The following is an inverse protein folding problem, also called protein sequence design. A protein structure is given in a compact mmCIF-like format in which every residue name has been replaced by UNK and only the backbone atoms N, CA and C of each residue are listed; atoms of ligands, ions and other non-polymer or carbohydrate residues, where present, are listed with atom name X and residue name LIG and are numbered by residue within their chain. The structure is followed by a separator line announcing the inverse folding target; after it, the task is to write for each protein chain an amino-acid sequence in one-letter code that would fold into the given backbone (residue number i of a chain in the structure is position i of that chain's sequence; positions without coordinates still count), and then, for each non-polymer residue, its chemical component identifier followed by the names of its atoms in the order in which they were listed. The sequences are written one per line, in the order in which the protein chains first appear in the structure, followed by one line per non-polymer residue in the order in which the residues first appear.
data_IF_035789120304
#
_entry.id   IF_035789120304
#
_cell.length_a   1.000
_cell.length_b   1.000
_cell.length_c   1.000
_cell.angle_alpha   90.00
_cell.angle_beta   90.00
_cell.angle_gamma   90.00
#
_symmetry.space_group_name_H-M   'P 1'
#
loop_
_entity.id
_entity.type
_entity.pdbx_description
1 polymer ?
#
# COMPACT_ATOMS: atom_id res chain seq x y z
N UNK A 1 37.10 19.21 -18.93
CA UNK A 1 37.62 19.30 -17.42
C UNK A 1 38.06 17.04 -17.67
N UNK A 2 39.11 16.50 -17.30
CA UNK A 2 39.04 15.58 -16.73
C UNK A 2 39.81 15.05 -15.96
N UNK A 3 39.48 14.88 -14.43
CA UNK A 3 40.10 14.61 -13.68
C UNK A 3 40.66 13.38 -13.90
N UNK A 4 41.87 13.35 -13.09
CA UNK A 4 42.77 11.94 -12.92
C UNK A 4 43.32 11.63 -11.75
N UNK A 5 43.25 10.11 -11.34
CA UNK A 5 43.61 9.55 -9.69
C UNK A 5 45.07 9.81 -9.74
N UNK A 6 45.07 11.05 -8.71
CA UNK A 6 46.52 11.14 -8.24
C UNK A 6 46.74 11.07 -6.61
N UNK A 7 47.06 9.70 -5.76
CA UNK A 7 46.50 9.02 -4.79
C UNK A 7 47.77 9.63 -3.41
N UNK A 8 47.73 10.39 -2.28
CA UNK A 8 48.49 10.90 -1.45
C UNK A 8 48.21 9.97 -0.15
N UNK A 9 49.63 9.57 0.29
CA UNK A 9 49.43 9.14 1.91
C UNK A 9 49.59 10.39 2.23
N UNK A 10 48.52 10.48 3.39
CA UNK A 10 48.36 12.38 4.20
C UNK A 10 48.57 11.70 5.95
N UNK A 11 48.82 10.58 6.16
CA UNK A 11 48.78 9.67 7.06
C UNK A 11 49.48 10.26 7.98
N UNK A 12 50.68 11.23 7.53
CA UNK A 12 51.21 11.73 8.61
C UNK A 12 51.34 13.20 8.95
N UNK A 13 50.30 13.92 8.58
CA UNK A 13 49.66 15.17 8.94
C UNK A 13 48.62 14.21 10.31
N UNK A 14 48.22 13.55 10.31
CA UNK A 14 47.09 13.21 11.29
C UNK A 14 47.61 12.11 12.58
N UNK A 15 48.90 12.17 12.68
CA UNK A 15 49.65 11.27 13.28
C UNK A 15 49.28 12.06 15.09
N UNK A 16 49.43 12.79 15.43
CA UNK A 16 48.48 14.07 16.26
C UNK A 16 47.28 14.28 16.35
N UNK A 17 46.72 13.68 15.61
CA UNK A 17 45.11 14.37 15.26
C UNK A 17 44.33 14.50 16.55
N UNK A 18 43.54 15.50 16.74
CA UNK A 18 42.28 15.90 17.67
C UNK A 18 41.22 14.54 17.75
N UNK A 19 40.78 14.28 16.01
CA UNK A 19 39.58 13.73 15.67
C UNK A 19 40.05 12.05 16.05
N UNK A 20 38.67 11.84 17.04
CA UNK A 20 38.93 10.31 17.14
C UNK A 20 38.35 9.71 16.23
N UNK A 21 37.43 9.69 15.43
CA UNK A 21 37.41 9.30 14.11
C UNK A 21 38.84 9.04 13.10
N UNK A 22 39.43 9.58 13.27
CA UNK A 22 40.72 9.35 12.34
C UNK A 22 41.83 8.94 13.41
N UNK A 23 42.38 9.20 14.53
CA UNK A 23 43.22 8.94 15.45
C UNK A 23 42.48 6.92 15.58
N UNK A 24 41.12 7.01 15.98
CA UNK A 24 41.02 5.60 16.17
C UNK A 24 41.34 4.81 15.09
N UNK A 25 41.33 4.98 13.78
CA UNK A 25 41.38 4.21 12.60
C UNK A 25 43.10 4.14 12.33
N UNK A 26 43.64 5.25 12.44
CA UNK A 26 45.39 5.05 12.29
C UNK A 26 46.12 4.24 13.63
N UNK A 27 45.54 4.17 14.98
CA UNK A 27 45.70 3.17 15.36
C UNK A 27 45.56 1.49 15.47
N UNK A 28 44.56 1.86 14.79
CA UNK A 28 43.89 0.48 14.32
C UNK A 28 44.36 -0.10 12.65
N UNK A 29 45.98 0.31 12.43
CA UNK A 29 46.64 0.40 11.57
C UNK A 29 45.67 0.70 10.05
N UNK A 30 45.26 2.04 10.07
CA UNK A 30 44.64 2.43 8.88
C UNK A 30 45.25 3.49 8.19
N UNK A 31 45.38 4.17 6.94
CA UNK A 31 46.05 5.26 6.93
C UNK A 31 45.04 6.55 5.76
N UNK A 32 45.40 7.56 5.93
CA UNK A 32 45.12 8.69 5.43
C UNK A 32 45.29 8.72 3.93
N UNK A 33 44.65 8.73 2.95
CA UNK A 33 44.85 9.11 1.61
C UNK A 33 43.89 10.37 1.14
N UNK A 34 44.62 10.83 0.18
CA UNK A 34 44.01 12.07 -0.33
C UNK A 34 44.09 12.54 -1.93
N UNK A 35 43.11 12.61 -2.01
CA UNK A 35 43.26 13.37 -3.93
C UNK A 35 42.49 14.76 -4.21
N UNK A 36 43.36 15.21 -4.98
CA UNK A 36 43.30 16.73 -5.58
C UNK A 36 41.97 16.87 -6.51
N UNK A 37 41.07 17.80 -6.07
CA UNK A 37 39.92 17.88 -7.25
C UNK A 37 39.93 19.42 -7.70
N UNK A 38 41.14 20.29 -9.02
CA UNK A 38 40.78 21.41 -9.56
C UNK A 38 39.39 21.96 -9.52
N UNK A 39 39.51 22.89 -9.33
CA UNK A 39 38.50 24.12 -9.21
C UNK A 39 37.26 23.53 -8.83
N UNK A 40 36.85 22.49 -7.54
CA UNK A 40 35.58 21.73 -7.05
C UNK A 40 35.46 22.46 -5.67
N UNK A 41 35.90 23.35 -5.50
CA UNK A 41 35.62 24.17 -4.10
C UNK A 41 34.62 24.84 -4.18
N UNK A 42 33.70 23.72 -3.14
CA UNK A 42 31.99 24.41 -2.91
C UNK A 42 31.39 23.52 -3.52
N UNK A 43 31.71 23.14 -4.48
CA UNK A 43 30.93 21.95 -5.56
C UNK A 43 30.11 20.59 -4.55
N UNK A 44 31.70 20.14 -3.75
CA UNK A 44 31.51 18.81 -3.08
C UNK A 44 30.69 19.01 -2.22
N UNK A 45 30.95 20.59 -1.21
CA UNK A 45 29.20 20.40 -0.21
C UNK A 45 28.16 21.27 -0.61
N UNK A 46 27.76 21.03 -2.00
CA UNK A 46 26.49 21.58 -2.66
C UNK A 46 25.44 20.52 -2.56
N UNK A 47 24.54 21.11 -2.32
CA UNK A 47 23.26 20.57 -1.30
C UNK A 47 22.08 20.33 -2.97
N UNK A 48 22.04 18.96 -3.37
CA UNK A 48 21.70 18.60 -4.31
C UNK A 48 19.79 18.11 -4.14
N UNK A 49 20.01 17.90 -2.79
CA UNK A 49 18.37 17.33 -2.70
C UNK A 49 18.41 17.58 -1.04
N UNK A 50 17.11 17.64 -0.34
CA UNK A 50 17.08 17.70 0.98
C UNK A 50 18.23 16.70 2.57
N UNK A 51 19.06 17.65 2.98
CA UNK A 51 20.30 16.79 3.84
C UNK A 51 20.72 16.03 3.00
N UNK A 52 21.22 15.91 1.59
CA UNK A 52 21.78 14.93 0.73
C UNK A 52 22.86 16.26 -0.17
N UNK A 53 24.31 16.25 -0.34
CA UNK A 53 24.91 16.94 -0.98
C UNK A 53 25.70 15.82 -2.16
N UNK A 54 26.72 16.80 -3.23
CA UNK A 54 27.31 15.38 -3.65
C UNK A 54 28.09 15.09 -3.57
N UNK A 55 28.90 15.56 -2.20
CA UNK A 55 30.17 14.83 -1.07
C UNK A 55 28.84 13.71 -0.26
N UNK A 56 27.52 13.67 -0.32
CA UNK A 56 26.81 12.30 0.53
C UNK A 56 26.56 11.40 -0.61
N UNK A 57 26.27 11.19 -1.82
CA UNK A 57 26.57 10.72 -3.28
C UNK A 57 27.92 10.01 -3.57
N UNK A 58 28.95 10.78 -3.46
CA UNK A 58 30.50 10.29 -3.32
C UNK A 58 30.61 9.17 -1.84
N UNK A 59 30.25 9.85 -0.96
CA UNK A 59 29.97 8.68 0.73
C UNK A 59 29.60 8.04 0.27
N UNK A 60 28.48 7.44 -0.45
CA UNK A 60 27.60 6.13 -0.56
C UNK A 60 28.58 5.22 -1.11
N UNK A 61 29.37 5.82 -2.32
CA UNK A 61 30.41 4.68 -3.26
C UNK A 61 31.07 4.15 -2.16
N UNK A 62 31.81 5.34 -1.33
CA UNK A 62 32.73 4.67 -0.43
C UNK A 62 32.27 3.77 0.71
N UNK A 63 30.80 3.75 0.87
CA UNK A 63 30.16 2.56 2.06
C UNK A 63 30.29 1.57 1.57
N UNK A 64 30.10 1.33 0.27
CA UNK A 64 29.45 -0.07 -0.67
C UNK A 64 31.13 -0.27 -0.81
N UNK A 65 32.61 0.07 -0.42
CA UNK A 65 33.56 -0.81 0.03
C UNK A 65 33.74 -1.34 0.78
N UNK A 66 33.17 -0.60 2.59
CA UNK A 66 33.19 -1.29 3.26
C UNK A 66 33.81 -0.19 4.52
N UNK A 67 33.80 0.96 3.72
CA UNK A 67 34.44 2.42 4.13
C UNK A 67 33.15 3.11 4.98
N UNK A 68 33.60 3.84 6.07
CA UNK A 68 32.91 4.61 6.80
C UNK A 68 31.91 5.73 5.79
N UNK A 69 32.91 6.22 5.02
CA UNK A 69 32.27 7.27 4.10
C UNK A 69 33.43 8.12 3.47
N UNK A 70 33.59 8.92 3.14
CA UNK A 70 34.90 10.10 2.86
C UNK A 70 34.65 11.63 4.04
N UNK A 71 36.03 11.87 3.75
CA UNK A 71 36.06 13.51 4.16
C UNK A 71 36.46 14.36 3.24
N UNK A 72 35.67 15.86 3.24
CA UNK A 72 35.95 16.44 2.29
C UNK A 72 36.12 17.95 2.09
N UNK A 73 37.02 18.81 1.56
CA UNK A 73 37.14 20.10 2.20
C UNK A 73 36.58 21.08 2.31
N UNK A 74 34.83 21.00 1.24
CA UNK A 74 34.15 22.08 1.83
C UNK A 74 33.22 21.73 3.55
N UNK A 75 33.27 20.54 3.87
CA UNK A 75 32.94 20.45 4.87
C UNK A 75 34.11 20.30 6.15
N UNK A 76 35.55 20.48 6.43
CA UNK A 76 36.49 20.76 6.82
C UNK A 76 36.73 22.72 7.16
N UNK A 77 37.33 22.69 8.03
CA UNK A 77 37.23 21.94 9.75
C UNK A 77 36.28 21.80 10.13
N UNK A 78 36.12 20.26 10.42
CA UNK A 78 35.35 19.66 11.31
C UNK A 78 35.64 18.41 11.72
N UNK A 79 34.98 17.59 12.45
CA UNK A 79 34.77 15.73 13.30
C UNK A 79 36.22 15.99 14.01
N UNK A 80 36.36 17.17 14.65
CA UNK A 80 37.55 17.32 15.14
C UNK A 80 39.09 17.46 14.66
N UNK A 81 38.48 17.63 13.38
CA UNK A 81 40.21 18.04 12.23
C UNK A 81 40.31 19.72 12.47
N UNK A 82 41.64 20.07 12.59
CA UNK A 82 41.38 21.72 12.94
C UNK A 82 42.22 22.30 11.63
N UNK A 83 42.52 23.69 11.93
CA UNK A 83 42.09 24.30 10.22
C UNK A 83 43.74 24.03 9.88
N UNK A 84 44.86 23.85 10.83
CA UNK A 84 46.11 23.99 10.57
C UNK A 84 46.15 22.12 10.11
N UNK A 85 45.65 21.65 10.07
CA UNK A 85 45.77 20.22 9.73
C UNK A 85 45.29 20.39 8.11
N UNK A 86 43.90 21.28 8.06
CA UNK A 86 43.31 21.39 6.34
C UNK A 86 44.66 21.97 5.50
N UNK A 87 44.96 22.65 6.81
CA UNK A 87 46.35 23.92 5.62
C UNK A 87 47.39 23.16 5.33
N UNK A 88 47.51 21.76 5.92
CA UNK A 88 49.16 21.08 5.74
C UNK A 88 48.40 19.94 4.50
N UNK A 89 47.36 19.71 4.84
CA UNK A 89 46.43 19.30 3.72
C UNK A 89 46.90 19.53 2.45
N UNK A 90 45.86 20.57 1.91
CA UNK A 90 46.06 21.75 0.75
C UNK A 90 47.38 21.83 0.05
N UNK A 91 48.69 22.21 1.17
CA UNK A 91 50.00 22.32 1.08
C UNK A 91 50.44 20.61 0.37
N UNK A 92 50.20 19.68 1.11
CA UNK A 92 50.87 18.37 0.73
C UNK A 92 49.74 17.81 -0.69
N UNK A 93 48.60 18.26 -1.02
CA UNK A 93 48.36 18.25 -2.41
C UNK A 93 48.44 19.27 -3.56
N UNK A 94 49.25 20.62 -2.80
CA UNK A 94 49.22 21.36 -3.82
C UNK A 94 47.96 22.07 -4.22
N UNK A 95 47.29 22.09 -3.49
CA UNK A 95 46.07 22.95 -3.44
C UNK A 95 46.03 24.70 -3.56
N UNK A 96 45.18 25.21 -5.09
CA UNK A 96 45.06 26.52 -4.31
C UNK A 96 43.73 26.89 -3.87
N UNK A 97 43.54 28.13 -3.36
CA UNK A 97 42.25 28.32 -3.39
C UNK A 97 40.85 28.02 -4.13
N UNK A 98 41.02 27.88 -5.86
CA UNK A 98 39.53 27.19 -6.13
C UNK A 98 39.21 25.72 -5.95
N UNK A 99 40.42 25.12 -5.08
CA UNK A 99 40.89 23.95 -5.50
C UNK A 99 39.87 22.88 -4.78
N UNK A 100 39.42 22.12 -4.34
CA UNK A 100 39.07 21.08 -3.08
C UNK A 100 39.64 19.75 -3.51
N UNK A 101 39.77 18.83 -1.94
CA UNK A 101 40.20 17.74 -1.82
C UNK A 101 39.24 16.54 -1.06
N UNK A 102 39.37 15.63 -1.14
CA UNK A 102 38.88 14.33 -0.92
C UNK A 102 39.71 13.38 0.18
N UNK A 103 39.08 12.99 1.22
CA UNK A 103 40.20 11.85 2.11
C UNK A 103 39.52 10.82 2.53
N UNK A 104 40.05 9.61 2.37
CA UNK A 104 39.37 8.51 2.52
C UNK A 104 40.46 7.98 3.80
N UNK A 105 39.84 6.40 4.48
CA UNK A 105 40.67 6.34 5.64
C UNK A 105 40.39 5.02 5.33
N UNK A 106 41.57 3.75 4.76
CA UNK A 106 41.85 2.72 4.56
C UNK A 106 42.45 2.11 5.38
N UNK A 107 42.71 0.58 5.82
CA UNK A 107 44.16 -0.67 5.73
C UNK A 107 44.38 -0.79 4.78
N UNK A 108 43.30 -0.60 3.66
CA UNK A 108 43.85 -1.41 2.41
C UNK A 108 43.95 -0.22 1.22
N UNK A 109 45.20 -0.29 0.46
CA UNK A 109 45.79 1.08 -0.27
C UNK A 109 44.76 0.41 -1.80
N UNK A 110 44.73 -1.08 -1.99
CA UNK A 110 43.86 -1.19 -3.64
C UNK A 110 42.59 -0.80 -3.07
N UNK A 111 41.95 -0.86 -1.78
CA UNK A 111 40.60 -0.55 -1.96
C UNK A 111 40.18 1.39 -1.81
N UNK A 112 41.39 2.09 -1.32
CA UNK A 112 41.30 2.75 -1.15
C UNK A 112 41.56 3.57 -3.11
N UNK A 113 42.28 2.89 -3.61
CA UNK A 113 42.92 3.03 -5.08
C UNK A 113 41.26 3.53 -6.01
N UNK A 114 40.64 2.07 -5.63
CA UNK A 114 39.64 1.43 -6.06
C UNK A 114 38.20 2.32 -6.10
N UNK A 115 38.28 2.66 -4.83
CA UNK A 115 37.15 3.74 -4.42
C UNK A 115 37.36 5.62 -4.80
N UNK A 116 38.74 5.89 -4.76
CA UNK A 116 38.64 7.22 -5.73
C UNK A 116 38.49 6.93 -6.99
N UNK A 117 39.20 5.72 -7.71
CA UNK A 117 39.02 5.86 -9.17
C UNK A 117 37.54 5.92 -9.59
N UNK A 118 36.29 5.26 -9.03
CA UNK A 118 35.29 5.54 -8.83
C UNK A 118 34.57 6.87 -8.98
N UNK A 119 34.72 7.18 -7.91
CA UNK A 119 35.05 8.87 -7.51
C UNK A 119 35.17 9.74 -8.56
N UNK A 120 36.16 9.62 -8.93
CA UNK A 120 36.61 10.28 -10.44
C UNK A 120 36.10 10.04 -11.45
N UNK A 121 35.86 8.87 -11.63
CA UNK A 121 34.57 8.55 -12.80
C UNK A 121 33.20 8.89 -12.89
N UNK A 122 33.28 9.02 -11.39
CA UNK A 122 31.59 9.15 -11.19
C UNK A 122 31.60 11.20 -11.64
N UNK A 123 32.62 12.00 -11.23
CA UNK A 123 32.76 13.56 -10.91
C UNK A 123 33.15 13.60 -12.57
N UNK A 124 33.91 12.83 -13.42
CA UNK A 124 33.85 13.16 -14.32
C UNK A 124 32.55 12.66 -15.95
N UNK A 125 31.62 11.41 -15.32
CA UNK A 125 30.19 11.64 -15.56
C UNK A 125 29.12 12.69 -14.87
N UNK A 126 29.47 13.12 -13.82
CA UNK A 126 28.59 14.44 -13.34
C UNK A 126 28.47 15.31 -13.91
N UNK A 127 29.57 15.66 -14.55
CA UNK A 127 30.13 16.99 -15.05
C UNK A 127 29.21 17.20 -16.62
N UNK A 128 29.12 15.79 -16.94
CA UNK A 128 28.67 15.88 -18.51
C UNK A 128 26.84 15.38 -18.60
N UNK A 129 26.43 14.53 -17.48
CA UNK A 129 25.09 14.15 -17.32
C UNK A 129 25.17 13.85 -15.80
N UNK A 130 23.65 13.99 -15.78
CA UNK A 130 23.02 13.45 -14.31
C UNK A 130 23.40 11.54 -14.49
N UNK A 131 24.32 10.94 -14.14
CA UNK A 131 24.64 9.53 -13.78
C UNK A 131 23.40 8.68 -14.09
N UNK A 132 23.69 7.42 -14.50
CA UNK A 132 22.04 6.37 -14.83
C UNK A 132 22.48 5.51 -13.90
N UNK A 133 21.59 5.39 -12.49
CA UNK A 133 21.94 4.32 -11.44
C UNK A 133 20.29 3.99 -11.40
N UNK A 134 20.49 2.70 -10.26
CA UNK A 134 19.62 2.53 -9.56
C UNK A 134 19.45 3.17 -8.43
N UNK A 135 18.82 3.48 -7.50
CA UNK A 135 18.44 4.39 -6.68
C UNK A 135 17.86 3.35 -5.07
N UNK A 136 18.10 3.56 -3.84
CA UNK A 136 17.48 3.03 -3.25
C UNK A 136 16.42 4.13 -2.58
N UNK A 137 15.09 4.18 -2.50
CA UNK A 137 14.36 5.24 -1.56
C UNK A 137 14.48 5.22 -0.19
N UNK A 138 14.79 6.44 0.31
CA UNK A 138 14.96 6.68 1.74
C UNK A 138 13.40 7.07 2.75
N UNK A 139 13.45 6.67 3.97
CA UNK A 139 12.50 7.09 4.65
C UNK A 139 11.75 8.25 4.46
N UNK A 140 13.00 9.43 4.42
CA UNK A 140 12.74 11.16 4.47
C UNK A 140 12.22 11.30 2.94
N UNK A 141 11.62 10.69 1.94
CA UNK A 141 11.57 10.69 0.45
C UNK A 141 12.81 10.67 -0.43
N UNK A 142 14.11 11.22 0.32
CA UNK A 142 15.35 11.16 -0.53
C UNK A 142 15.68 9.76 -1.39
N UNK A 143 16.46 9.90 -2.45
CA UNK A 143 17.42 8.46 -2.78
C UNK A 143 19.10 8.66 -1.93
N UNK A 144 19.09 6.78 -2.10
CA UNK A 144 20.87 7.16 -1.86
C UNK A 144 21.60 6.10 -2.87
N UNK A 145 22.46 6.45 -3.29
CA UNK A 145 23.38 5.28 -4.61
C UNK A 145 22.89 3.95 -4.25
N UNK A 146 22.64 2.60 -4.98
CA UNK A 146 22.73 1.48 -5.01
C UNK A 146 23.82 1.48 -5.60
N UNK A 147 23.71 1.63 -6.96
CA UNK A 147 24.52 0.39 -7.91
C UNK A 147 24.23 1.52 -9.42
N UNK A 148 25.51 1.33 -10.18
CA UNK A 148 25.14 1.76 -11.60
C UNK A 148 24.13 1.37 -12.00
N UNK A 149 23.61 1.54 -13.43
CA UNK A 149 21.91 1.19 -13.87
C UNK A 149 22.54 -0.40 -14.91
N UNK A 150 22.47 -1.34 -14.47
CA UNK A 150 22.74 -2.08 -15.67
C UNK A 150 22.46 -2.04 -16.98
N UNK A 151 23.34 -2.63 -17.49
CA UNK A 151 23.54 -2.25 -19.43
C UNK A 151 22.35 -2.65 -19.78
N UNK A 152 21.41 -2.24 -20.86
CA UNK A 152 20.14 -3.25 -21.43
C UNK A 152 21.08 -4.69 -21.61
N UNK A 153 19.97 -5.43 -20.89
CA UNK A 153 19.95 -7.09 -20.68
C UNK A 153 19.93 -7.75 -22.06
N UNK A 154 20.65 -8.57 -22.47
CA UNK A 154 20.87 -9.46 -23.58
C UNK A 154 19.79 -10.28 -23.65
N UNK A 155 18.15 -10.16 -23.96
CA UNK A 155 17.19 -10.78 -24.09
C UNK A 155 17.55 -11.73 -25.47
N UNK A 156 17.89 -13.14 -24.92
CA UNK A 156 17.55 -14.61 -25.78
C UNK A 156 16.20 -14.84 -25.53
N UNK A 157 15.42 -15.46 -27.53
CA UNK A 157 14.35 -16.49 -26.64
C UNK A 157 14.98 -17.65 -25.93
N UNK A 158 13.88 -17.49 -24.65
CA UNK A 158 13.90 -18.99 -24.12
C UNK A 158 13.50 -20.07 -24.52
N UNK A 159 14.47 -20.94 -24.98
CA UNK A 159 14.58 -22.63 -25.62
C UNK A 159 13.94 -23.45 -24.99
N UNK A 160 14.26 -23.64 -23.95
CA UNK A 160 13.60 -24.94 -22.55
C UNK A 160 12.14 -24.79 -22.71
N UNK A 161 11.07 -24.08 -23.39
CA UNK A 161 9.67 -23.41 -23.30
C UNK A 161 9.59 -23.71 -24.56
N UNK A 162 8.21 -24.24 -25.19
CA UNK A 162 7.71 -24.47 -26.62
C UNK A 162 6.69 -23.14 -26.05
N UNK A 163 6.28 -22.87 -28.12
CA UNK A 163 5.57 -21.54 -27.92
C UNK A 163 3.93 -21.54 -27.50
N UNK A 164 3.82 -21.01 -26.68
CA UNK A 164 2.18 -20.86 -26.37
C UNK A 164 1.38 -20.19 -27.69
N UNK A 165 1.02 -21.26 -28.87
CA UNK A 165 -0.02 -20.53 -29.38
C UNK A 165 -1.29 -20.04 -28.66
N UNK A 166 -1.74 -19.11 -29.04
CA UNK A 166 -3.08 -18.83 -29.12
C UNK A 166 -4.18 -18.26 -29.93
N UNK A 167 -5.05 -18.94 -30.31
CA UNK A 167 -5.59 -18.74 -31.56
C UNK A 167 -7.04 -18.17 -31.02
N UNK A 168 -7.69 -17.35 -31.71
CA UNK A 168 -9.21 -16.35 -31.18
C UNK A 168 -9.74 -16.63 -31.85
N UNK A 169 -11.41 -17.01 -32.31
CA UNK A 169 -12.06 -17.16 -32.90
C UNK A 169 -13.23 -16.36 -31.98
N UNK A 170 -14.36 -15.81 -32.54
CA UNK A 170 -15.51 -14.79 -32.55
C UNK A 170 -16.82 -15.70 -33.44
N UNK A 171 -17.53 -16.00 -32.52
CA UNK A 171 -18.85 -16.71 -32.43
C UNK A 171 -20.24 -15.60 -32.33
N UNK A 172 -21.11 -15.01 -33.11
CA UNK A 172 -21.48 -14.24 -32.95
C UNK A 172 -22.97 -15.09 -32.77
N UNK A 173 -23.74 -14.25 -31.37
CA UNK A 173 -25.11 -15.10 -31.46
C UNK A 173 -25.91 -13.42 -31.26
N UNK A 174 -27.30 -13.99 -31.10
CA UNK A 174 -28.13 -12.78 -31.83
C UNK A 174 -28.25 -11.86 -30.33
N UNK A 175 -27.78 -12.59 -28.90
CA UNK A 175 -27.95 -11.67 -28.12
C UNK A 175 -26.47 -11.14 -27.04
N UNK A 176 -25.43 -12.23 -27.51
CA UNK A 176 -24.03 -11.97 -27.11
C UNK A 176 -23.17 -12.42 -28.67
N UNK A 177 -21.75 -11.90 -28.18
CA UNK A 177 -20.47 -12.73 -28.55
C UNK A 177 -19.88 -13.46 -27.61
N UNK A 178 -19.76 -14.90 -28.15
CA UNK A 178 -18.21 -15.73 -27.64
C UNK A 178 -17.01 -15.62 -28.12
N UNK A 179 -16.06 -15.62 -27.56
CA UNK A 179 -14.91 -15.52 -27.45
C UNK A 179 -14.19 -16.44 -27.48
N UNK A 180 -13.47 -17.24 -27.88
CA UNK A 180 -13.10 -18.74 -28.09
C UNK A 180 -11.99 -18.63 -27.84
N UNK A 181 -11.05 -18.54 -26.94
CA UNK A 181 -9.50 -18.83 -27.18
C UNK A 181 -9.16 -20.15 -26.90
N UNK A 182 -8.33 -20.63 -27.67
CA UNK A 182 -7.38 -22.35 -28.27
C UNK A 182 -6.33 -21.81 -27.91
N UNK A 183 -5.81 -22.34 -26.41
CA UNK A 183 -4.25 -22.14 -26.76
C UNK A 183 -3.61 -23.87 -26.43
N UNK A 184 -2.95 -23.79 -26.95
CA UNK A 184 -1.86 -24.78 -27.42
C UNK A 184 -0.36 -24.58 -26.89
N UNK A 185 -0.26 -25.25 -25.71
CA UNK A 185 1.30 -25.51 -25.48
C UNK A 185 1.83 -26.68 -25.10
N UNK A 186 2.48 -27.16 -25.85
CA UNK A 186 3.13 -28.85 -25.67
C UNK A 186 1.91 -29.77 -25.99
N UNK A 187 1.76 -30.46 -24.82
CA UNK A 187 0.91 -31.46 -25.20
C UNK A 187 -0.77 -31.01 -24.36
N UNK A 188 -0.60 -29.75 -24.12
CA UNK A 188 -2.06 -29.57 -23.48
C UNK A 188 -2.98 -28.59 -24.46
N UNK A 189 -3.83 -28.84 -24.81
CA UNK A 189 -4.97 -27.78 -25.69
C UNK A 189 -6.14 -27.93 -24.86
N UNK A 190 -6.16 -26.24 -24.48
CA UNK A 190 -7.28 -26.08 -23.33
C UNK A 190 -8.13 -24.80 -24.39
N UNK A 191 -9.16 -25.07 -24.29
CA UNK A 191 -10.23 -23.99 -24.81
C UNK A 191 -11.11 -23.26 -23.78
N UNK A 192 -11.00 -22.18 -23.79
CA UNK A 192 -12.04 -21.43 -22.96
C UNK A 192 -12.99 -20.43 -23.85
N UNK A 193 -14.42 -20.38 -23.04
CA UNK A 193 -15.06 -19.19 -24.09
C UNK A 193 -15.70 -18.30 -22.71
N UNK A 194 -15.02 -17.06 -23.57
CA UNK A 194 -15.68 -15.77 -22.93
C UNK A 194 -17.14 -15.52 -23.63
N UNK A 195 -17.79 -15.01 -22.63
CA UNK A 195 -19.22 -14.67 -23.61
C UNK A 195 -19.34 -12.72 -22.98
N UNK A 196 -19.50 -11.99 -24.35
CA UNK A 196 -19.54 -10.72 -24.54
C UNK A 196 -21.47 -10.32 -24.73
N UNK A 197 -22.26 -9.46 -23.28
CA UNK A 197 -23.35 -9.47 -24.35
C UNK A 197 -22.77 -8.18 -25.02
N UNK A 198 -23.79 -7.94 -26.32
CA UNK A 198 -23.77 -6.55 -27.36
C UNK A 198 -24.28 -5.65 -26.84
N UNK A 199 -25.46 -5.77 -25.46
CA UNK A 199 -26.25 -5.05 -24.84
C UNK A 199 -26.52 -5.24 -23.50
N UNK A 200 -26.71 -4.33 -22.66
CA UNK A 200 -27.02 -5.00 -21.19
C UNK A 200 -28.28 -5.20 -21.30
N UNK A 201 -28.31 -6.17 -20.41
CA UNK A 201 -29.81 -7.47 -20.52
C UNK A 201 -29.32 -8.05 -19.38
N UNK A 202 -30.16 -7.52 -17.90
CA UNK A 202 -29.27 -8.44 -16.87
C UNK A 202 -30.21 -9.83 -16.55
N UNK A 203 -31.01 -10.06 -17.13
CA UNK A 203 -31.57 -11.19 -16.90
C UNK A 203 -30.98 -12.77 -17.33
N UNK A 204 -30.64 -12.10 -18.64
CA UNK A 204 -29.64 -12.57 -19.60
C UNK A 204 -28.15 -12.84 -19.07
N UNK A 205 -27.52 -11.54 -18.28
CA UNK A 205 -26.11 -11.91 -17.58
C UNK A 205 -26.35 -12.38 -16.04
N UNK A 206 -27.53 -12.74 -15.71
CA UNK A 206 -28.00 -14.13 -14.70
C UNK A 206 -27.60 -14.85 -15.02
N UNK A 207 -28.37 -15.19 -15.89
CA UNK A 207 -28.95 -16.86 -16.70
C UNK A 207 -27.32 -18.04 -16.33
N UNK A 208 -26.39 -16.65 -18.00
CA UNK A 208 -25.49 -17.07 -18.05
C UNK A 208 -24.07 -17.18 -17.01
N UNK A 209 -24.03 -16.23 -16.16
CA UNK A 209 -23.49 -16.63 -14.49
C UNK A 209 -23.96 -18.03 -13.72
N UNK A 210 -25.14 -18.36 -13.54
CA UNK A 210 -25.50 -19.78 -13.01
C UNK A 210 -25.36 -20.59 -13.97
N UNK A 211 -25.60 -20.56 -14.95
CA UNK A 211 -24.72 -21.55 -15.93
C UNK A 211 -22.92 -21.97 -16.03
N UNK A 212 -22.43 -20.62 -15.21
CA UNK A 212 -20.79 -21.00 -14.91
C UNK A 212 -20.01 -20.48 -16.29
N UNK A 213 -21.11 -19.07 -16.58
CA UNK A 213 -20.15 -18.79 -17.69
C UNK A 213 -19.06 -17.60 -17.55
N UNK A 214 -18.52 -17.44 -18.10
CA UNK A 214 -17.34 -16.81 -17.91
C UNK A 214 -17.24 -15.50 -18.63
N UNK A 215 -18.02 -13.94 -18.01
CA UNK A 215 -18.64 -12.92 -18.71
C UNK A 215 -17.73 -11.53 -18.69
N UNK A 216 -17.04 -11.62 -19.67
CA UNK A 216 -16.38 -10.45 -20.36
C UNK A 216 -17.15 -8.91 -19.65
N UNK A 217 -18.20 -8.53 -19.48
CA UNK A 217 -19.13 -7.32 -19.62
C UNK A 217 -18.62 -7.06 -17.93
N UNK A 218 -17.95 -8.26 -17.12
CA UNK A 218 -17.76 -7.64 -15.77
C UNK A 218 -16.71 -6.61 -15.87
N UNK A 219 -15.80 -6.02 -16.55
CA UNK A 219 -14.76 -5.38 -16.96
C UNK A 219 -15.13 -3.82 -17.67
N UNK A 220 -16.44 -3.91 -18.02
CA UNK A 220 -16.69 -2.81 -18.82
C UNK A 220 -17.11 -1.66 -17.23
N UNK A 221 -16.69 -1.03 -17.03
CA UNK A 221 -17.51 0.29 -16.26
C UNK A 221 -19.13 0.60 -16.67
N UNK A 222 -19.46 1.33 -17.69
CA UNK A 222 -20.73 1.51 -18.04
C UNK A 222 -21.68 0.33 -17.98
N UNK A 223 -21.45 -1.24 -18.27
CA UNK A 223 -22.04 -2.05 -17.90
C UNK A 223 -22.38 -2.32 -16.53
N UNK A 224 -20.71 -2.17 -15.80
CA UNK A 224 -21.55 -2.01 -14.55
C UNK A 224 -22.76 -1.28 -13.40
N UNK A 225 -22.07 -0.02 -14.53
CA UNK A 225 -22.73 1.02 -13.75
C UNK A 225 -24.41 1.31 -13.64
N UNK A 226 -24.69 0.47 -15.01
CA UNK A 226 -26.12 -0.03 -15.56
C UNK A 226 -26.33 -1.37 -14.67
N UNK A 227 -25.79 -2.47 -14.13
CA UNK A 227 -25.76 -3.35 -13.63
C UNK A 227 -26.33 -2.81 -12.13
N UNK A 228 -25.41 -1.92 -11.57
CA UNK A 228 -25.93 -1.59 -9.92
C UNK A 228 -26.72 -0.80 -9.90
N UNK A 229 -27.22 0.09 -11.37
CA UNK A 229 -28.19 0.86 -11.35
C UNK A 229 -30.08 -0.46 -10.98
N UNK A 230 -29.38 -1.18 -11.93
CA UNK A 230 -30.86 -2.35 -12.22
C UNK A 230 -31.00 -3.10 -10.65
N UNK A 231 -29.69 -3.54 -9.54
CA UNK A 231 -30.19 -3.63 -8.48
C UNK A 231 -30.87 -2.10 -7.23
N UNK A 232 -30.61 -0.95 -7.46
CA UNK A 232 -31.34 0.31 -7.29
C UNK A 232 -30.67 0.89 -6.15
N UNK A 233 -29.35 0.43 -6.67
CA UNK A 233 -27.92 1.51 -6.06
C UNK A 233 -28.13 3.36 -6.24
N UNK A 234 -28.03 4.05 -5.58
CA UNK A 234 -27.89 5.46 -5.88
C UNK A 234 -26.55 5.34 -6.90
N UNK A 235 -26.58 6.78 -6.84
CA UNK A 235 -25.57 7.47 -7.90
C UNK A 235 -24.22 7.45 -7.10
N UNK A 236 -24.20 8.15 -6.00
CA UNK A 236 -23.00 8.07 -5.11
C UNK A 236 -22.66 6.57 -4.21
N UNK A 237 -23.54 5.44 -4.44
CA UNK A 237 -23.22 4.32 -4.02
C UNK A 237 -22.50 3.91 -5.39
N UNK A 238 -22.94 4.27 -6.28
CA UNK A 238 -22.50 3.39 -7.38
C UNK A 238 -21.07 3.88 -7.92
N UNK A 239 -20.74 4.91 -7.69
CA UNK A 239 -19.33 5.97 -7.58
C UNK A 239 -18.61 5.27 -6.52
N UNK A 240 -18.72 5.20 -5.27
CA UNK A 240 -18.00 4.12 -4.31
C UNK A 240 -18.11 2.99 -4.86
N UNK A 241 -18.41 2.15 -5.23
CA UNK A 241 -18.57 0.57 -5.95
C UNK A 241 -17.48 0.56 -6.63
N UNK A 242 -17.88 1.18 -7.71
CA UNK A 242 -16.88 1.09 -9.07
C UNK A 242 -15.83 1.14 -8.82
N UNK A 243 -14.70 2.00 -7.63
CA UNK A 243 -13.29 1.95 -7.57
C UNK A 243 -13.11 0.91 -6.20
N UNK A 244 -13.72 -0.16 -5.79
CA UNK A 244 -13.95 -1.19 -5.19
C UNK A 244 -13.15 -1.90 -5.49
N UNK A 245 -12.62 -2.74 -4.68
CA UNK A 245 -11.69 -3.76 -4.86
C UNK A 245 -13.06 -4.77 -4.75
N UNK A 246 -13.86 -4.90 -3.87
CA UNK A 246 -15.15 -5.91 -3.85
C UNK A 246 -15.72 -5.67 -4.85
N UNK A 247 -15.95 -5.49 -6.08
CA UNK A 247 -16.94 -5.08 -7.04
C UNK A 247 -17.91 -6.03 -7.07
N UNK A 248 -17.20 -7.30 -7.67
CA UNK A 248 -17.51 -8.59 -7.55
C UNK A 248 -18.39 -8.90 -6.95
N UNK A 249 -17.85 -9.02 -5.48
CA UNK A 249 -18.59 -9.66 -4.40
C UNK A 249 -19.91 -9.00 -4.39
N UNK A 250 -19.90 -7.83 -4.16
CA UNK A 250 -20.73 -6.64 -4.43
C UNK A 250 -22.00 -6.87 -5.22
N UNK A 251 -21.34 -6.97 -6.36
CA UNK A 251 -22.56 -7.82 -7.25
C UNK A 251 -23.23 -9.13 -6.80
N UNK A 252 -22.57 -9.99 -6.59
CA UNK A 252 -22.87 -11.29 -6.51
C UNK A 252 -23.59 -11.18 -5.32
N UNK A 253 -23.50 -9.80 -4.01
CA UNK A 253 -24.11 -10.59 -2.91
C UNK A 253 -25.88 -9.95 -3.06
N UNK A 254 -25.54 -8.62 -3.96
CA UNK A 254 -27.28 -7.95 -4.07
C UNK A 254 -27.76 -8.38 -5.18
N UNK A 255 -27.63 -9.98 -5.64
CA UNK A 255 -28.87 -10.92 -6.27
C UNK A 255 -29.97 -11.56 -5.04
N UNK A 256 -29.30 -10.95 -4.09
CA UNK A 256 -29.65 -12.07 -2.47
C UNK A 256 -30.26 -11.15 -1.48
N UNK A 257 -29.67 -9.45 -1.25
CA UNK A 257 -30.13 -8.89 -0.20
C UNK A 257 -29.92 -7.31 -0.98
N UNK A 258 -30.53 -6.67 -0.45
CA UNK A 258 -30.85 -5.33 -0.66
C UNK A 258 -30.09 -4.21 -1.21
N UNK A 259 -29.79 -3.64 -1.95
CA UNK A 259 -28.76 -2.72 -2.60
C UNK A 259 -27.97 -1.58 -0.93
N UNK A 260 -28.91 -1.41 0.25
CA UNK A 260 -28.92 -0.71 1.13
C UNK A 260 -27.99 -1.20 2.16
N UNK A 261 -28.43 -2.34 2.29
CA UNK A 261 -27.34 -3.51 3.40
C UNK A 261 -26.69 -3.88 2.86
N UNK A 262 -26.49 -4.40 1.42
CA UNK A 262 -24.77 -4.94 0.86
C UNK A 262 -24.17 -3.19 0.69
N UNK A 263 -24.38 -2.14 0.89
CA UNK A 263 -23.56 -1.41 0.42
C UNK A 263 -23.13 -0.65 1.91
N UNK A 264 -24.04 -1.03 3.11
CA UNK A 264 -23.68 -0.67 4.84
C UNK A 264 -22.59 -1.66 4.79
N UNK A 265 -23.02 -3.14 4.44
CA UNK A 265 -21.91 -4.03 4.46
C UNK A 265 -20.04 -3.85 4.57
N UNK A 266 -20.20 -3.38 2.93
CA UNK A 266 -18.93 -3.14 2.33
C UNK A 266 -18.02 -2.02 3.11
N UNK A 267 -19.22 -0.88 3.49
CA UNK A 267 -18.64 0.83 3.61
C UNK A 267 -19.21 1.31 4.58
N UNK A 268 -20.05 0.52 5.33
CA UNK A 268 -20.36 1.27 6.50
C UNK A 268 -20.04 0.86 8.00
N UNK A 269 -20.24 -0.60 7.94
CA UNK A 269 -20.74 -1.43 9.21
C UNK A 269 -19.19 -1.13 9.95
N UNK A 270 -17.81 -1.38 9.37
CA UNK A 270 -16.72 -1.16 10.74
C UNK A 270 -16.58 0.18 11.46
N UNK A 271 -16.87 1.13 10.59
CA UNK A 271 -16.94 2.60 11.29
C UNK A 271 -17.97 2.78 12.18
N UNK A 272 -19.58 1.90 11.84
CA UNK A 272 -20.40 2.27 12.90
C UNK A 272 -19.95 0.88 14.51
N UNK A 273 -19.01 -0.47 13.59
CA UNK A 273 -18.30 -0.99 15.05
C UNK A 273 -17.77 -0.65 15.66
N UNK A 274 -16.97 0.57 15.06
CA UNK A 274 -15.48 1.41 16.17
C UNK A 274 -16.23 2.47 17.02
N UNK A 275 -17.25 2.99 16.54
CA UNK A 275 -18.30 3.75 16.76
C UNK A 275 -18.95 3.55 18.08
N UNK A 276 -19.38 2.27 18.16
CA UNK A 276 -20.30 1.34 19.35
C UNK A 276 -19.37 0.63 20.55
N UNK A 277 -18.36 0.69 19.84
CA UNK A 277 -17.23 0.17 20.63
C UNK A 277 -16.12 0.93 21.16
N UNK A 278 -16.15 1.84 20.89
CA UNK A 278 -14.48 2.50 20.95
C UNK A 278 -13.37 2.06 20.60
N UNK A 279 -13.73 1.27 19.59
CA UNK A 279 -11.84 0.60 19.52
C UNK A 279 -11.87 0.47 17.62
N UNK A 280 -10.36 0.29 17.55
CA UNK A 280 -10.42 0.74 15.82
C UNK A 280 -10.34 -0.86 15.55
N UNK A 281 -10.92 -1.06 14.29
CA UNK A 281 -10.91 -2.43 13.69
C UNK A 281 -10.15 -2.51 12.31
N UNK A 282 -8.96 -2.96 12.45
CA UNK A 282 -8.11 -3.12 11.19
C UNK A 282 -8.19 -3.95 10.00
N UNK A 283 -9.09 -4.52 10.13
CA UNK A 283 -9.09 -5.72 9.02
C UNK A 283 -10.71 -6.24 8.43
N UNK A 284 -11.15 -5.38 7.66
CA UNK A 284 -12.31 -6.28 6.67
C UNK A 284 -12.07 -7.41 6.54
N UNK A 285 -13.13 -8.24 6.55
CA UNK A 285 -13.53 -10.04 6.36
C UNK A 285 -14.37 -10.11 5.73
N UNK A 286 -13.93 -10.63 3.99
CA UNK A 286 -15.09 -10.94 3.16
C UNK A 286 -15.15 -12.48 3.94
N UNK A 287 -14.92 -13.13 4.71
CA UNK A 287 -16.13 -14.40 4.78
C UNK A 287 -16.74 -14.24 5.89
N UNK A 288 -16.52 -13.30 6.50
CA UNK A 288 -17.95 -13.01 7.36
C UNK A 288 -19.08 -12.17 6.99
N UNK A 289 -18.57 -11.44 5.80
CA UNK A 289 -19.44 -11.38 4.31
C UNK A 289 -20.70 -12.48 4.26
N UNK A 290 -19.83 -12.99 3.61
CA UNK A 290 -20.03 -14.25 3.02
C UNK A 290 -21.07 -15.13 4.26
N UNK A 291 -20.44 -15.06 5.27
CA UNK A 291 -21.33 -15.96 6.38
C UNK A 291 -22.51 -15.46 6.30
N UNK A 292 -22.77 -13.35 7.09
CA UNK A 292 -23.62 -13.44 7.37
C UNK A 292 -24.56 -12.88 6.36
N UNK A 293 -24.49 -12.90 4.80
CA UNK A 293 -25.41 -12.69 4.41
C UNK A 293 -26.77 -13.92 4.12
N UNK A 294 -26.19 -14.89 4.55
CA UNK A 294 -27.97 -15.34 4.55
C UNK A 294 -28.41 -15.52 5.95
N UNK A 295 -27.91 -15.20 6.85
CA UNK A 295 -29.02 -14.61 7.80
C UNK A 295 -29.55 -13.81 7.54
N UNK A 296 -29.14 -12.52 6.90
CA UNK A 296 -29.70 -10.86 6.12
C UNK A 296 -31.09 -12.03 5.54
N UNK A 297 -30.92 -12.92 4.30
CA UNK A 297 -31.52 -12.79 3.40
C UNK A 297 -32.86 -14.09 3.83
N UNK A 298 -32.04 -14.80 5.24
CA UNK A 298 -33.37 -15.58 5.47
C UNK A 298 -33.86 -14.25 6.77
N UNK A 299 -33.53 -12.95 6.73
CA UNK A 299 -34.70 -12.36 7.72
C UNK A 299 -34.40 -12.65 9.34
N UNK A 300 -33.25 -13.55 9.66
CA UNK A 300 -32.75 -14.25 10.79
C UNK A 300 -32.85 -13.17 12.28
N UNK A 301 -31.59 -11.96 11.36
CA UNK A 301 -31.03 -10.74 12.07
C UNK A 301 -31.74 -9.72 11.63
N UNK A 302 -31.64 -8.23 12.00
CA UNK A 302 -31.82 -7.02 11.51
C UNK A 302 -30.25 -6.50 11.00
N UNK A 303 -30.31 -5.40 10.31
CA UNK A 303 -28.89 -4.95 9.84
C UNK A 303 -28.18 -4.41 11.04
N UNK A 304 -28.90 -3.38 12.37
CA UNK A 304 -28.34 -2.65 13.03
C UNK A 304 -27.24 -3.49 14.19
N UNK A 305 -27.91 -5.09 13.92
CA UNK A 305 -27.34 -6.04 14.82
C UNK A 305 -25.79 -6.44 14.38
N UNK A 306 -25.67 -6.22 13.06
CA UNK A 306 -24.07 -6.26 12.66
C UNK A 306 -23.20 -6.16 13.50
N UNK A 307 -22.42 -4.84 13.81
CA UNK A 307 -21.84 -3.98 14.21
C UNK A 307 -21.19 -5.14 15.41
N UNK A 308 -22.27 -5.72 16.44
CA UNK A 308 -22.21 -6.44 17.76
C UNK A 308 -21.47 -8.08 17.22
N UNK A 309 -22.24 -8.56 16.17
CA UNK A 309 -21.65 -9.99 15.40
C UNK A 309 -20.29 -9.60 14.68
N UNK A 310 -20.20 -8.20 14.01
CA UNK A 310 -18.62 -8.31 13.80
C UNK A 310 -17.50 -8.07 14.49
N UNK A 311 -17.53 -7.29 15.74
CA UNK A 311 -16.69 -6.99 16.56
C UNK A 311 -16.43 -8.74 17.35
N UNK A 312 -17.48 -8.90 17.67
CA UNK A 312 -16.91 -10.52 18.50
C UNK A 312 -16.70 -11.46 17.79
N UNK A 313 -17.05 -11.65 16.03
CA UNK A 313 -16.45 -12.35 15.28
C UNK A 313 -14.75 -11.62 14.73
N UNK A 314 -14.66 -10.59 14.78
CA UNK A 314 -13.08 -9.95 14.54
C UNK A 314 -11.96 -10.77 16.13
N UNK A 315 -12.73 -10.00 16.80
CA UNK A 315 -12.15 -9.78 17.85
C UNK A 315 -12.01 -11.15 19.06
N UNK A 316 -12.46 -12.23 18.98
CA UNK A 316 -12.95 -13.44 19.96
C UNK A 316 -13.08 -14.69 19.34
N UNK A 317 -12.84 -14.20 17.88
CA UNK A 317 -12.72 -16.02 16.90
C UNK A 317 -14.08 -16.23 17.11
N UNK A 318 -15.25 -15.64 17.66
CA UNK A 318 -16.45 -16.76 17.62
C UNK A 318 -16.90 -17.41 16.60
N UNK A 319 -17.48 -17.99 16.63
CA UNK A 319 -19.15 -18.46 15.67
C UNK A 319 -20.14 -17.46 15.34
N UNK A 320 -20.48 -17.16 14.28
CA UNK A 320 -21.47 -16.01 14.17
C UNK A 320 -22.84 -16.38 14.89
N UNK A 321 -23.24 -17.68 14.58
CA UNK A 321 -24.53 -18.47 15.60
C UNK A 321 -24.37 -18.20 16.79
N UNK A 322 -23.23 -18.72 17.36
CA UNK A 322 -23.09 -18.23 18.93
C UNK A 322 -23.35 -17.10 19.33
N UNK A 323 -22.52 -15.91 18.84
CA UNK A 323 -22.53 -14.73 19.21
C UNK A 323 -23.98 -14.32 18.93
N UNK A 324 -24.78 -14.01 17.95
CA UNK A 324 -26.33 -14.35 17.73
C UNK A 324 -27.17 -14.91 18.83
N UNK A 325 -26.46 -16.14 19.00
CA UNK A 325 -27.79 -16.88 20.43
C UNK A 325 -27.11 -15.75 22.06
N UNK A 326 -25.93 -15.65 21.92
CA UNK A 326 -25.05 -15.24 23.18
C UNK A 326 -25.70 -13.76 23.65
N UNK A 327 -25.72 -13.07 22.22
CA UNK A 327 -26.01 -11.35 22.87
C UNK A 327 -27.53 -11.58 22.41
N UNK A 328 -28.71 -12.81 22.16
CA UNK A 328 -29.65 -12.18 22.04
C UNK A 328 -30.23 -11.50 21.04
N UNK A 329 -29.27 -11.59 19.96
CA UNK A 329 -29.56 -10.70 18.38
C UNK A 329 -30.82 -11.10 17.41
N UNK A 330 -31.60 -12.56 17.54
CA UNK A 330 -32.38 -12.93 16.97
C UNK A 330 -33.30 -11.97 16.94
N UNK A 331 -33.96 -12.14 15.31
CA UNK A 331 -34.90 -10.73 14.93
C UNK A 331 -36.62 -11.75 15.81
N UNK A 332 -36.98 -10.71 16.36
CA UNK A 332 -38.27 -10.75 16.81
C UNK A 332 -39.15 -10.82 15.91
N UNK A 333 -40.29 -11.74 16.24
CA UNK A 333 -41.95 -11.38 15.23
C UNK A 333 -42.55 -10.46 15.79
N UNK A 334 -43.74 -9.67 15.50
CA UNK A 334 -44.52 -8.69 15.80
C UNK A 334 -44.99 -9.50 17.28
N UNK A 335 -45.48 -10.68 17.70
CA UNK A 335 -45.85 -10.80 18.68
C UNK A 335 -45.16 -10.52 20.08
N UNK A 336 -43.63 -11.52 19.89
CA UNK A 336 -42.49 -11.30 20.70
C UNK A 336 -41.92 -9.72 20.96
N UNK A 337 -42.39 -8.96 19.90
CA UNK A 337 -41.78 -7.95 19.99
C UNK A 337 -42.62 -7.14 20.88
N UNK A 338 -43.60 -6.96 20.55
CA UNK A 338 -44.77 -6.37 21.42
C UNK A 338 -44.82 -6.41 22.70
N UNK A 339 -44.83 -8.09 23.10
CA UNK A 339 -44.88 -8.05 24.68
C UNK A 339 -43.43 -7.88 25.06
N UNK A 340 -42.75 -7.60 24.82
CA UNK A 340 -41.24 -7.67 25.05
C UNK A 340 -41.34 -5.73 25.28
N UNK A 341 -41.78 -5.06 24.18
CA UNK A 341 -41.75 -3.55 24.25
C UNK A 341 -43.18 -3.28 25.51
N UNK A 342 -44.14 -3.52 25.54
CA UNK A 342 -44.82 -2.99 27.08
C UNK A 342 -44.56 -3.57 28.05
N UNK A 343 -43.62 -4.89 28.41
CA UNK A 343 -43.30 -4.62 29.30
C UNK A 343 -42.06 -3.98 29.56
N UNK A 344 -41.48 -3.28 28.61
CA UNK A 344 -40.63 -2.43 28.68
C UNK A 344 -40.67 -1.18 29.50
N UNK A 345 -41.78 -0.64 28.35
CA UNK A 345 -42.73 0.75 28.47
C UNK A 345 -43.40 0.57 30.48
N UNK A 346 -43.75 -0.37 30.48
CA UNK A 346 -44.04 -0.29 32.04
C UNK A 346 -43.10 -0.17 32.95
N UNK A 347 -41.51 -0.43 32.99
CA UNK A 347 -40.73 -0.11 33.75
C UNK A 347 -39.94 1.18 33.74
N UNK A 348 -40.49 1.91 32.57
CA UNK A 348 -39.75 3.40 32.28
C UNK A 348 -40.46 4.21 33.15
N UNK A 349 -41.40 4.28 33.85
CA UNK A 349 -41.64 4.96 34.88
C UNK A 349 -42.16 6.67 34.17
N UNK A 350 -42.10 7.13 33.15
CA UNK A 350 -42.29 7.95 32.28
C UNK A 350 -43.10 8.01 31.53
N UNK A 351 -44.37 9.01 31.12
CA UNK A 351 -45.05 8.97 30.32
C UNK A 351 -45.06 10.54 29.27
N UNK A 352 -43.65 10.80 28.76
CA UNK A 352 -43.54 11.27 27.69
C UNK A 352 -43.34 10.76 26.67
N UNK A 353 -43.79 10.78 26.02
CA UNK A 353 -43.97 9.72 24.50
C UNK A 353 -42.86 10.37 23.82
N UNK A 354 -42.10 11.46 23.55
CA UNK A 354 -40.60 11.07 22.67
C UNK A 354 -39.70 10.41 23.49
N UNK A 355 -39.43 10.12 24.97
CA UNK A 355 -38.57 9.58 25.78
C UNK A 355 -38.77 8.15 25.51
N UNK A 356 -40.22 7.82 25.57
CA UNK A 356 -40.48 6.33 25.17
C UNK A 356 -40.19 5.76 24.30
N UNK A 357 -40.05 6.98 22.84
CA UNK A 357 -40.26 6.52 21.46
C UNK A 357 -38.50 6.22 21.72
N UNK A 358 -37.36 7.12 22.12
CA UNK A 358 -36.21 6.65 22.03
C UNK A 358 -35.27 6.02 22.78
N UNK A 359 -35.88 5.58 24.15
CA UNK A 359 -35.84 4.27 24.83
C UNK A 359 -35.73 3.19 24.52
N UNK A 360 -36.96 2.75 23.88
CA UNK A 360 -37.63 1.43 23.36
C UNK A 360 -36.96 1.24 21.39
N UNK A 361 -36.49 2.53 20.71
CA UNK A 361 -35.76 2.52 19.90
C UNK A 361 -34.27 2.17 20.21
N UNK A 362 -33.85 2.52 21.07
CA UNK A 362 -32.60 2.29 21.30
C UNK A 362 -32.29 0.98 22.24
N UNK A 363 -33.25 0.32 22.89
CA UNK A 363 -33.21 -0.81 23.23
C UNK A 363 -33.63 -1.71 22.39
N UNK A 364 -34.49 -1.82 21.31
CA UNK A 364 -35.10 -2.59 20.28
C UNK A 364 -34.41 -2.75 19.01
N UNK A 365 -33.60 -1.72 18.91
CA UNK A 365 -32.84 -1.47 17.00
C UNK A 365 -31.95 -2.61 16.70
N UNK A 366 -31.57 -3.76 17.78
CA UNK A 366 -30.65 -4.55 17.20
C UNK A 366 -31.54 -6.04 17.30
N UNK A 367 -32.86 -6.13 17.20
CA UNK A 367 -33.91 -7.34 17.52
C UNK A 367 -34.96 -7.02 16.41
N UNK A 368 -35.33 -5.81 15.92
CA UNK A 368 -35.98 -5.25 15.12
C UNK A 368 -35.93 -4.16 14.29
N UNK A 369 -36.63 -4.54 12.89
CA UNK A 369 -36.74 -3.01 11.91
C UNK A 369 -37.09 -1.98 12.61
N UNK A 370 -36.28 -0.84 12.39
CA UNK A 370 -37.38 0.44 12.71
C UNK A 370 -38.04 0.76 12.45
N UNK A 371 -38.96 0.68 11.36
CA UNK A 371 -40.21 0.24 11.07
C UNK A 371 -41.38 -0.97 11.68
N UNK A 372 -40.65 -1.62 12.55
CA UNK A 372 -41.38 -2.90 12.55
C UNK A 372 -41.64 -1.98 14.62
N UNK A 373 -40.55 -1.82 14.64
CA UNK A 373 -40.65 -0.85 16.04
C UNK A 373 -41.80 0.41 15.81
N UNK A 374 -41.48 0.94 14.81
CA UNK A 374 -42.39 2.17 15.00
C UNK A 374 -44.03 1.64 15.26
N UNK A 375 -44.52 0.57 14.43
CA UNK A 375 -45.76 0.53 13.87
C UNK A 375 -45.86 0.37 15.37
N UNK A 376 -45.03 -1.09 15.79
CA UNK A 376 -45.88 -1.19 17.11
C UNK A 376 -46.16 -0.65 18.58
N UNK A 377 -45.05 0.79 18.31
CA UNK A 377 -45.40 1.90 19.27
C UNK A 377 -46.27 2.43 18.99
N UNK A 378 -47.01 2.70 17.88
CA UNK A 378 -48.32 3.78 17.51
C UNK A 378 -49.09 2.93 18.18
N UNK A 379 -48.84 1.68 17.79
CA UNK A 379 -50.55 0.85 18.16
C UNK A 379 -50.39 0.58 19.79
N UNK A 380 -49.48 0.72 20.88
CA UNK A 380 -49.94 0.49 21.80
C UNK A 380 -50.01 1.97 22.41
N UNK A 381 -49.45 3.06 22.04
CA UNK A 381 -49.76 4.11 22.61
C UNK A 381 -50.83 5.46 21.84
N UNK A 382 -51.50 4.15 21.29
CA UNK A 382 -52.61 4.47 20.29
C UNK A 382 -52.90 5.96 19.78
N UNK A 383 -51.82 6.12 18.80
CA UNK A 383 -51.52 6.99 17.79
C UNK A 383 -51.50 7.05 16.45
#
# INVERSE_FOLDING_TARGET
MIFKVKIYDLTEIFKETKSKLVKTNIDNGARVYGIKLDKMKGMIGFEISPNRRIGTELSDIAKKFGLKGILHSDELPNYGISEEEVKNVKRMLNCSDEDAFILLISKDYEVAKKVFSLIINRINESIKRVPRDTRQANEDGTTSFLRPQPGSERMYPETDHPYIYINKDIIEDNEYNIIRYNINYGDIKETFDIYYLKKFDRDLYIKLLNEGKTMLNTIDPEFIKQMLKSFGYNEKQIENIIWSEYIYDIIKISFDIDPNTVYYLFFQMIGDTENLFKEKIEKFDLDFIYKIKDYLKDKKIVKNAIPIIYYHYIKYNKDIEDIIRENNLYKRNREELRKEIEEYIKSLNNNDKKVIFSNVFSKFKYVADSEDIKRVLEEILNI
#
